data_IF_850699176885
#
_entry.id   IF_850699176885
#
_cell.length_a   1.000
_cell.length_b   1.000
_cell.length_c   1.000
_cell.angle_alpha   90.00
_cell.angle_beta   90.00
_cell.angle_gamma   90.00
#
_symmetry.space_group_name_H-M   'P 1'
#
loop_
_entity.id
_entity.type
_entity.pdbx_description
1 polymer ?
#
# COMPACT_ATOMS: atom_id res chain seq x y z
N UNK A 1 -6.14 1.80 12.85
CA UNK A 1 -5.84 2.25 13.51
C UNK A 1 -5.81 3.71 13.97
N UNK A 2 -5.53 4.56 14.30
CA UNK A 2 -5.87 6.34 14.40
C UNK A 2 -7.48 6.72 14.26
N UNK A 3 -7.72 6.01 15.32
CA UNK A 3 -9.58 5.83 15.59
C UNK A 3 -9.07 6.83 16.96
N UNK A 4 -9.95 7.81 17.03
CA UNK A 4 -10.01 7.90 17.98
C UNK A 4 -10.86 7.22 19.26
N UNK A 5 -10.81 7.08 20.57
CA UNK A 5 -11.62 6.80 21.68
C UNK A 5 -13.06 7.21 21.91
N UNK A 6 -13.80 6.21 22.20
CA UNK A 6 -15.29 6.88 22.17
C UNK A 6 -15.66 6.22 23.46
N UNK A 7 -16.28 6.95 24.37
CA UNK A 7 -16.83 6.43 25.90
C UNK A 7 -18.73 6.27 25.85
N UNK A 8 -19.24 5.15 25.01
CA UNK A 8 -20.30 5.02 25.10
C UNK A 8 -21.35 7.06 24.43
N UNK A 9 -20.62 6.90 22.74
CA UNK A 9 -21.13 8.00 22.44
C UNK A 9 -22.44 8.09 21.76
N UNK A 10 -23.31 8.64 22.15
CA UNK A 10 -24.74 8.54 21.35
C UNK A 10 -24.68 9.63 20.24
N UNK A 11 -25.49 9.15 19.43
CA UNK A 11 -25.97 9.71 18.08
C UNK A 11 -27.03 9.15 17.39
N UNK A 12 -27.80 9.95 16.42
CA UNK A 12 -28.71 9.26 15.79
C UNK A 12 -27.97 8.43 13.92
N UNK A 13 -28.04 7.42 13.84
CA UNK A 13 -27.20 6.53 12.82
C UNK A 13 -27.35 7.11 11.55
N UNK A 14 -26.58 7.66 10.62
CA UNK A 14 -27.02 7.78 9.08
C UNK A 14 -26.30 7.34 8.13
N UNK A 15 -26.96 6.84 7.52
CA UNK A 15 -26.49 6.20 6.71
C UNK A 15 -25.95 6.74 5.15
N UNK A 16 -24.94 6.55 4.98
CA UNK A 16 -24.27 7.75 3.86
C UNK A 16 -24.77 7.10 2.08
N UNK A 17 -25.65 7.14 1.49
CA UNK A 17 -26.52 6.10 0.60
C UNK A 17 -25.67 6.57 -0.86
N UNK A 18 -24.90 7.88 -0.78
CA UNK A 18 -23.72 8.24 -1.88
C UNK A 18 -22.49 7.42 -1.78
N UNK A 19 -22.47 6.83 -0.56
CA UNK A 19 -20.84 5.96 -0.70
C UNK A 19 -20.25 5.22 -1.89
N UNK A 20 -21.27 4.72 -2.42
CA UNK A 20 -20.81 3.99 -3.55
C UNK A 20 -20.97 4.44 -5.10
N UNK A 21 -21.65 5.49 -4.76
CA UNK A 21 -21.59 6.20 -5.79
C UNK A 21 -20.02 6.57 -6.70
N UNK A 22 -20.15 7.39 -7.72
CA UNK A 22 -18.88 7.66 -8.71
C UNK A 22 -19.34 8.68 -9.75
N UNK A 23 -18.34 9.69 -9.54
CA UNK A 23 -18.52 10.78 -9.91
C UNK A 23 -19.72 11.90 -9.58
N UNK A 24 -19.64 12.38 -8.48
CA UNK A 24 -20.21 13.15 -7.76
C UNK A 24 -19.69 14.58 -8.62
N UNK A 25 -20.66 15.51 -8.29
CA UNK A 25 -20.61 17.14 -8.33
C UNK A 25 -20.12 17.43 -7.17
N UNK A 26 -19.26 18.58 -7.29
CA UNK A 26 -18.76 19.39 -5.87
C UNK A 26 -20.12 19.38 -5.19
N UNK A 27 -20.95 19.24 -5.63
CA UNK A 27 -22.14 20.76 -5.28
C UNK A 27 -22.85 19.01 -4.38
N UNK A 28 -23.07 18.29 -4.83
CA UNK A 28 -23.53 16.69 -4.34
C UNK A 28 -22.63 15.87 -3.20
N UNK A 29 -21.61 15.96 -3.64
CA UNK A 29 -20.28 15.90 -2.27
C UNK A 29 -20.15 17.15 -1.16
N UNK A 30 -20.34 17.99 -0.85
CA UNK A 30 -20.60 19.12 -0.25
C UNK A 30 -21.75 18.76 0.09
N UNK A 31 -23.14 18.83 0.07
CA UNK A 31 -24.62 18.53 0.11
C UNK A 31 -24.33 17.12 1.28
N UNK A 32 -23.11 15.70 0.89
CA UNK A 32 -23.46 14.41 1.00
C UNK A 32 -23.01 15.19 2.56
N UNK A 33 -21.56 15.56 2.45
CA UNK A 33 -20.88 15.46 4.21
C UNK A 33 -21.35 16.74 5.05
N UNK A 34 -22.11 17.72 4.81
CA UNK A 34 -23.01 19.00 4.85
C UNK A 34 -23.96 17.86 5.81
N UNK A 35 -24.80 16.73 5.65
CA UNK A 35 -25.67 15.35 6.49
C UNK A 35 -24.92 14.93 7.22
N UNK A 36 -23.71 14.66 7.44
CA UNK A 36 -23.32 14.23 8.45
C UNK A 36 -22.81 15.16 9.52
N UNK A 37 -23.36 16.53 9.57
CA UNK A 37 -23.31 16.76 11.01
C UNK A 37 -23.97 15.93 12.42
N UNK A 38 -23.47 16.29 13.52
CA UNK A 38 -23.84 15.34 14.57
C UNK A 38 -24.40 14.10 14.43
N UNK A 39 -23.85 13.21 13.46
CA UNK A 39 -24.32 12.12 13.07
C UNK A 39 -23.20 10.78 13.31
N UNK A 40 -23.75 9.92 13.70
CA UNK A 40 -22.93 8.17 13.63
C UNK A 40 -23.02 8.25 11.72
N UNK A 41 -21.77 7.91 11.44
CA UNK A 41 -22.22 8.08 9.78
C UNK A 41 -21.82 6.52 9.43
N UNK A 42 -22.76 5.76 8.86
CA UNK A 42 -22.81 4.27 8.03
C UNK A 42 -22.28 4.34 6.80
N UNK A 43 -21.38 4.02 6.50
CA UNK A 43 -20.81 4.15 5.13
C UNK A 43 -20.23 3.00 4.47
N UNK A 44 -20.04 2.62 3.53
CA UNK A 44 -18.83 1.83 2.52
C UNK A 44 -17.45 2.59 2.30
N UNK A 45 -17.31 3.72 2.41
CA UNK A 45 -15.86 4.18 2.45
C UNK A 45 -15.10 3.76 3.65
N UNK A 46 -13.72 3.73 3.16
CA UNK A 46 -12.63 3.04 4.66
C UNK A 46 -11.55 4.05 4.37
N UNK A 47 -11.40 5.10 3.87
CA UNK A 47 -10.49 5.80 3.81
C UNK A 47 -10.30 6.62 4.27
N UNK A 48 -9.33 6.97 5.22
CA UNK A 48 -8.56 8.14 5.87
C UNK A 48 -8.84 9.46 5.33
N UNK A 49 -8.79 9.53 4.11
CA UNK A 49 -9.46 10.90 3.36
C UNK A 49 -10.60 11.13 3.91
N UNK A 50 -11.95 10.33 3.76
CA UNK A 50 -13.10 10.11 4.06
C UNK A 50 -13.45 10.56 5.65
N UNK A 51 -12.54 10.28 6.80
CA UNK A 51 -13.00 9.76 7.41
C UNK A 51 -12.34 11.31 8.12
N UNK A 52 -11.68 12.44 7.66
CA UNK A 52 -11.22 13.80 7.95
C UNK A 52 -11.80 14.50 7.32
N UNK A 53 -12.69 14.50 6.46
CA UNK A 53 -13.77 14.83 5.41
C UNK A 53 -15.15 15.03 6.32
N UNK A 54 -15.02 13.70 7.06
CA UNK A 54 -16.94 13.68 8.02
C UNK A 54 -16.33 14.32 9.30
N UNK A 55 -15.25 14.48 9.62
CA UNK A 55 -14.36 14.93 11.40
C UNK A 55 -14.84 16.77 10.72
N UNK A 56 -14.14 16.85 9.39
CA UNK A 56 -14.21 18.19 9.32
C UNK A 56 -15.94 18.93 9.22
N UNK A 57 -16.95 18.32 8.31
CA UNK A 57 -18.12 18.11 8.52
C UNK A 57 -18.74 18.17 9.87
N UNK A 58 -18.35 17.64 10.78
CA UNK A 58 -18.80 17.15 12.05
C UNK A 58 -19.78 16.21 12.43
N UNK A 59 -18.99 15.41 11.84
CA UNK A 59 -19.76 13.80 11.81
C UNK A 59 -19.17 13.50 13.35
N UNK A 60 -20.07 12.61 13.68
CA UNK A 60 -19.68 12.13 15.55
C UNK A 60 -18.94 10.90 15.83
N UNK A 61 -18.92 10.26 15.03
CA UNK A 61 -18.14 8.69 14.49
C UNK A 61 -18.39 8.10 13.20
N UNK A 62 -17.75 7.18 12.72
CA UNK A 62 -18.24 6.51 11.41
C UNK A 62 -17.82 4.97 11.19
N UNK A 63 -18.79 4.12 11.31
CA UNK A 63 -18.66 3.16 11.02
C UNK A 63 -18.60 2.48 9.52
N UNK A 64 -17.12 1.51 9.25
CA UNK A 64 -17.12 1.14 7.71
C UNK A 64 -17.64 0.03 7.69
N UNK A 65 -18.86 -0.03 6.55
CA UNK A 65 -19.38 -1.38 6.20
C UNK A 65 -18.01 -2.06 5.44
N UNK A 66 -17.49 -3.33 5.98
CA UNK A 66 -16.66 -3.79 5.48
C UNK A 66 -17.38 -4.96 4.05
N UNK A 67 -16.31 -4.67 2.53
CA UNK A 67 -16.72 -5.38 1.52
C UNK A 67 -17.06 -6.56 1.29
N UNK A 68 -16.09 -6.77 2.12
CA UNK A 68 -15.91 -8.60 1.63
C UNK A 68 -17.13 -9.42 2.36
N UNK A 69 -17.81 -9.83 1.88
CA UNK A 69 -18.60 -11.22 2.43
C UNK A 69 -18.22 -12.01 2.70
N UNK A 70 -19.31 -12.64 3.80
CA UNK A 70 -18.52 -13.53 4.91
C UNK A 70 -17.97 -13.01 6.46
N UNK A 71 -18.08 -13.27 7.10
CA UNK A 71 -17.72 -13.41 8.52
C UNK A 71 -16.24 -12.41 9.10
N UNK A 72 -16.17 -11.60 8.28
CA UNK A 72 -14.16 -10.50 8.41
C UNK A 72 -15.15 -9.27 8.52
N UNK A 73 -14.31 -8.94 9.37
CA UNK A 73 -14.02 -7.14 9.63
C UNK A 73 -12.33 -6.74 8.99
N UNK A 74 -11.82 -6.63 8.21
CA UNK A 74 -10.59 -6.23 8.00
C UNK A 74 -10.03 -4.72 8.90
N UNK A 75 -8.90 -4.99 10.04
CA UNK A 75 -8.01 -4.22 10.05
C UNK A 75 -7.64 -2.70 8.97
N UNK A 76 -7.78 -2.14 9.50
CA UNK A 76 -7.55 -0.67 8.24
C UNK A 76 -7.06 0.59 9.04
N UNK A 77 -6.06 1.09 8.17
CA UNK A 77 -5.38 2.27 9.20
C UNK A 77 -5.85 3.29 7.91
N UNK A 78 -6.76 4.67 8.84
CA UNK A 78 -7.08 6.13 8.54
C UNK A 78 -6.25 7.08 8.76
N UNK A 79 -4.70 6.51 9.79
CA UNK A 79 -3.99 7.98 9.24
C UNK A 79 -3.87 8.53 7.59
N UNK A 80 -3.77 9.73 8.07
CA UNK A 80 -3.33 10.73 6.51
C UNK A 80 -1.63 10.77 7.01
N UNK A 81 -1.02 10.66 7.57
CA UNK A 81 0.11 10.97 7.24
C UNK A 81 1.06 9.24 7.05
N UNK A 82 2.06 9.74 6.16
CA UNK A 82 3.03 8.35 5.58
C UNK A 82 4.24 8.52 6.36
N UNK A 83 4.57 7.60 7.58
CA UNK A 83 5.97 8.02 7.91
C UNK A 83 5.51 8.07 9.62
N UNK A 84 6.97 8.70 9.86
CA UNK A 84 7.00 9.70 11.52
C UNK A 84 6.70 10.28 11.29
N UNK A 85 5.16 10.96 11.62
CA UNK A 85 4.85 12.44 12.17
C UNK A 85 5.99 13.53 13.08
N UNK A 86 5.80 14.68 12.29
CA UNK A 86 6.59 15.70 13.22
C UNK A 86 5.78 15.82 14.00
N UNK A 87 6.29 16.85 14.80
CA UNK A 87 5.30 17.71 15.91
C UNK A 87 3.89 18.42 15.74
N UNK A 88 4.08 19.17 14.06
CA UNK A 88 3.38 19.75 13.78
C UNK A 88 1.72 18.85 13.23
N UNK A 89 2.48 18.09 12.72
CA UNK A 89 1.59 16.99 11.76
C UNK A 89 0.95 15.94 13.20
N UNK A 90 1.60 15.64 14.46
CA UNK A 90 1.25 15.30 15.50
C UNK A 90 -0.85 15.42 15.82
N UNK A 91 -1.05 16.78 15.45
CA UNK A 91 -1.72 17.42 15.64
C UNK A 91 -3.29 16.89 14.30
N UNK A 92 -2.83 15.95 13.20
CA UNK A 92 -3.68 15.88 12.69
C UNK A 92 -3.82 13.65 12.95
N UNK A 93 -2.75 13.72 14.02
CA UNK A 93 -3.41 12.26 14.20
C UNK A 93 -4.82 11.93 15.05
N UNK A 94 -5.29 13.38 15.40
CA UNK A 94 -6.79 13.09 16.39
C UNK A 94 -7.63 12.66 15.20
N UNK A 95 -7.99 12.10 15.01
CA UNK A 95 -9.36 11.56 14.20
C UNK A 95 -10.70 11.61 14.98
N UNK A 96 -12.09 10.54 14.28
CA UNK A 96 -13.05 10.75 14.56
C UNK A 96 -12.85 9.45 15.07
N UNK A 97 -14.10 8.69 16.43
CA UNK A 97 -14.16 7.87 16.74
C UNK A 97 -14.82 6.74 15.34
N UNK A 98 -13.94 5.62 14.89
CA UNK A 98 -13.76 5.05 13.60
C UNK A 98 -13.78 3.63 13.85
N UNK A 99 -14.75 2.66 13.24
CA UNK A 99 -15.04 1.51 13.51
C UNK A 99 -15.60 0.78 12.39
N UNK A 100 -14.98 -0.93 12.25
CA UNK A 100 -14.77 -2.14 10.89
C UNK A 100 -16.33 -2.35 11.72
N UNK A 101 -17.37 -2.73 10.50
CA UNK A 101 -18.64 -4.09 10.54
C UNK A 101 -18.35 -4.75 9.83
N UNK A 102 -18.81 -5.75 9.83
CA UNK A 102 -19.11 -6.80 9.40
C UNK A 102 -20.33 -6.20 8.48
N UNK A 103 -19.86 -7.42 6.66
CA UNK A 103 -20.98 -6.43 5.71
C UNK A 103 -22.58 -6.47 5.92
N UNK A 104 -22.67 -7.83 6.59
CA UNK A 104 -24.14 -7.97 7.21
C UNK A 104 -24.39 -7.39 7.82
N UNK A 105 -23.98 -7.01 9.11
CA UNK A 105 -24.64 -6.41 10.23
C UNK A 105 -24.98 -5.16 9.64
N UNK A 106 -23.71 -4.11 8.65
CA UNK A 106 -24.21 -3.00 7.79
C UNK A 106 -25.38 -3.22 6.91
N UNK A 107 -25.47 -4.17 6.47
CA UNK A 107 -26.93 -4.46 5.47
C UNK A 107 -28.08 -4.67 6.69
N UNK A 108 -28.45 -5.05 7.53
CA UNK A 108 -29.00 -5.04 8.48
C UNK A 108 -29.31 -4.31 9.13
N UNK A 109 -28.47 -3.09 9.53
CA UNK A 109 -28.41 -1.64 9.93
C UNK A 109 -29.66 -0.90 8.82
N UNK A 110 -28.75 -0.91 8.29
CA UNK A 110 -29.56 -0.32 6.46
C UNK A 110 -31.31 -0.24 6.22
N UNK A 111 -31.58 -2.09 6.62
CA UNK A 111 -32.65 -2.48 6.47
C UNK A 111 -33.55 -2.04 7.86
N UNK A 112 -32.80 -2.12 8.74
CA UNK A 112 -33.44 -1.32 9.76
C UNK A 112 -34.00 0.31 9.64
N UNK A 113 -33.18 0.90 9.37
CA UNK A 113 -33.11 2.48 9.14
C UNK A 113 -33.98 3.00 7.99
N UNK A 114 -34.42 1.44 7.18
CA UNK A 114 -35.61 2.27 6.34
C UNK A 114 -36.80 2.01 6.76
N UNK A 115 -37.20 1.60 8.40
CA UNK A 115 -37.93 1.73 8.83
C UNK A 115 -38.42 3.16 9.49
N UNK A 116 -37.09 4.04 9.68
CA UNK A 116 -37.33 5.16 10.58
C UNK A 116 -35.81 5.23 11.08
N UNK A 117 -36.10 6.56 12.03
CA UNK A 117 -34.61 7.47 12.30
C UNK A 117 -34.35 6.25 13.63
N UNK A 118 -32.78 5.99 13.74
CA UNK A 118 -32.36 4.98 14.46
C UNK A 118 -31.25 5.82 15.19
N UNK A 119 -31.35 5.61 16.58
CA UNK A 119 -29.60 5.75 17.51
C UNK A 119 -29.14 4.84 17.86
N UNK A 120 -27.78 5.09 18.07
CA UNK A 120 -26.53 4.43 17.87
C UNK A 120 -25.78 5.17 19.29
N UNK A 121 -25.36 4.03 20.40
CA UNK A 121 -24.66 4.11 21.82
C UNK A 121 -22.57 3.44 20.49
N UNK A 122 -21.42 4.00 20.66
CA UNK A 122 -20.56 3.65 19.68
C UNK A 122 -19.21 3.66 21.05
N UNK A 123 -18.74 2.51 21.64
CA UNK A 123 -17.56 2.12 22.74
C UNK A 123 -16.10 1.96 21.75
N UNK A 124 -15.43 2.49 21.87
CA UNK A 124 -13.41 2.61 21.27
C UNK A 124 -13.00 2.84 22.42
N UNK A 125 -12.04 1.25 22.74
CA UNK A 125 -10.89 1.68 23.79
C UNK A 125 -9.62 1.45 22.72
N UNK A 126 -8.92 2.40 22.47
CA UNK A 126 -7.90 2.42 22.08
C UNK A 126 -6.90 3.70 22.61
N UNK A 127 -5.68 3.17 22.29
CA UNK A 127 -4.59 3.74 22.81
C UNK A 127 -3.32 3.89 21.64
N UNK A 128 -3.75 5.54 21.44
CA UNK A 128 -2.48 6.32 20.25
C UNK A 128 -1.12 6.48 21.12
N UNK A 129 0.04 6.25 20.47
CA UNK A 129 1.01 7.01 21.56
C UNK A 129 2.33 6.46 20.36
N UNK A 130 3.16 7.66 21.17
CA UNK A 130 4.74 7.27 20.54
C UNK A 130 5.71 6.20 20.84
N UNK A 131 6.15 4.70 20.30
CA UNK A 131 6.36 3.71 20.58
C UNK A 131 8.39 3.57 20.05
N UNK A 132 8.92 3.07 20.78
CA UNK A 132 10.47 2.75 19.81
C UNK A 132 9.87 1.12 18.88
N UNK A 133 10.28 1.33 18.02
CA UNK A 133 10.17 -0.12 17.35
C UNK A 133 11.73 -0.64 16.87
N UNK A 134 12.31 -1.77 16.82
CA UNK A 134 13.44 -1.96 16.12
C UNK A 134 12.86 -2.67 14.51
N UNK A 135 14.02 -2.31 14.44
CA UNK A 135 14.17 -2.60 12.60
C UNK A 135 15.18 -3.35 12.14
N UNK A 136 15.07 -4.06 11.64
CA UNK A 136 16.32 -5.41 11.13
C UNK A 136 16.53 -5.11 9.59
N UNK A 137 17.90 -4.64 9.46
CA UNK A 137 18.91 -4.56 8.50
C UNK A 137 19.91 -5.38 7.81
N UNK A 138 19.74 -5.92 6.92
CA UNK A 138 21.57 -6.86 6.61
C UNK A 138 21.81 -6.45 5.37
N UNK A 139 23.77 -6.22 5.51
CA UNK A 139 24.28 -5.45 4.23
C UNK A 139 25.21 -6.39 3.82
N UNK A 140 24.98 -6.89 2.86
CA UNK A 140 25.81 -8.66 2.01
C UNK A 140 26.62 -7.15 0.99
N UNK A 141 28.07 -7.50 1.55
CA UNK A 141 28.49 -6.34 0.21
C UNK A 141 29.03 -7.41 -0.93
N UNK A 142 29.16 -6.88 -2.07
CA UNK A 142 29.46 -7.01 -3.12
C UNK A 142 31.08 -6.04 -3.77
N UNK A 143 31.05 -6.26 -5.12
CA UNK A 143 32.70 -6.02 -5.64
C UNK A 143 32.79 -4.68 -5.74
N UNK A 144 31.40 -3.97 -5.58
CA UNK A 144 31.07 -2.40 -5.40
C UNK A 144 30.66 -1.77 -4.54
N UNK A 145 30.40 -0.25 -4.78
CA UNK A 145 29.91 0.34 -3.25
C UNK A 145 28.73 0.19 -3.72
N UNK A 146 27.96 -0.23 -5.01
CA UNK A 146 26.31 0.09 -5.61
C UNK A 146 25.71 -0.94 -4.93
N UNK A 147 24.41 -1.21 -4.75
CA UNK A 147 23.71 -2.40 -3.77
C UNK A 147 22.17 -2.26 -4.96
N UNK A 148 21.54 -3.60 -4.33
CA UNK A 148 20.02 -3.89 -4.71
C UNK A 148 19.91 -3.87 -3.44
N UNK A 149 18.75 -2.90 -2.85
CA UNK A 149 17.73 -3.04 -1.92
C UNK A 149 16.74 -3.96 -1.74
N UNK A 150 16.39 -4.81 -0.70
CA UNK A 150 15.30 -5.97 -1.37
C UNK A 150 14.65 -5.95 0.32
N UNK A 151 13.17 -5.61 0.62
CA UNK A 151 12.60 -5.67 1.61
C UNK A 151 10.92 -5.98 1.84
N UNK A 152 11.01 -6.52 2.81
CA UNK A 152 9.52 -6.66 3.34
C UNK A 152 8.78 -5.77 4.64
N UNK A 153 7.83 -5.63 4.85
CA UNK A 153 7.10 -5.34 6.57
C UNK A 153 7.00 -7.07 7.41
N UNK A 154 7.82 -6.91 8.68
CA UNK A 154 8.07 -7.97 9.71
C UNK A 154 6.75 -7.63 10.37
N UNK A 155 6.07 -6.47 10.77
CA UNK A 155 4.84 -6.09 11.46
C UNK A 155 3.74 -6.70 10.95
N UNK A 156 2.67 -7.38 11.29
CA UNK A 156 1.14 -8.07 10.64
C UNK A 156 0.44 -7.45 11.40
N UNK A 157 -1.43 -8.07 10.92
CA UNK A 157 -2.25 -7.87 12.03
C UNK A 157 -2.74 -9.33 12.29
N UNK A 158 -2.54 -9.62 13.20
CA UNK A 158 -2.36 -11.18 14.27
C UNK A 158 -1.26 -11.82 13.87
N UNK A 159 -1.26 -13.21 13.24
CA UNK A 159 -0.68 -14.23 12.68
C UNK A 159 0.44 -13.32 11.32
N UNK A 160 -0.80 -12.76 10.45
CA UNK A 160 -0.37 -12.79 9.13
C UNK A 160 0.81 -13.65 8.45
N UNK A 161 -0.03 -14.82 7.79
CA UNK A 161 1.43 -15.75 7.77
C UNK A 161 1.20 -15.01 5.94
N UNK A 162 0.16 -14.41 5.15
CA UNK A 162 0.49 -14.37 3.92
C UNK A 162 0.64 -12.24 3.93
N UNK A 163 0.79 -12.13 4.46
CA UNK A 163 1.07 -10.68 5.19
C UNK A 163 1.62 -10.12 6.37
N UNK A 164 2.53 -10.17 6.70
CA UNK A 164 3.84 -10.67 5.57
C UNK A 164 4.74 -11.74 5.82
N UNK A 165 4.24 -12.72 6.80
CA UNK A 165 5.50 -13.57 7.18
C UNK A 165 6.20 -14.12 6.62
N UNK A 166 5.39 -14.81 5.36
CA UNK A 166 5.91 -15.74 3.68
C UNK A 166 6.78 -14.58 3.47
N UNK A 167 7.00 -13.66 3.08
CA UNK A 167 7.78 -12.50 2.31
C UNK A 167 9.29 -12.66 2.98
N UNK A 168 8.52 -12.36 4.78
CA UNK A 168 9.77 -12.37 5.35
C UNK A 168 10.87 -13.83 5.67
N UNK A 169 10.03 -14.93 5.66
CA UNK A 169 10.83 -16.02 5.56
C UNK A 169 11.47 -16.14 4.16
N UNK A 170 10.76 -15.61 2.72
CA UNK A 170 11.64 -15.87 1.47
C UNK A 170 12.72 -14.62 1.66
N UNK A 171 13.15 -13.65 1.98
CA UNK A 171 13.96 -12.62 2.63
C UNK A 171 14.85 -12.94 3.42
N UNK A 172 14.61 -14.04 4.38
CA UNK A 172 16.04 -14.59 5.16
C UNK A 172 16.05 -15.94 4.62
N UNK A 173 15.59 -16.50 3.50
CA UNK A 173 16.49 -17.49 3.02
C UNK A 173 17.14 -16.81 1.63
N UNK A 174 16.92 -15.72 1.55
CA UNK A 174 18.04 -14.94 0.31
C UNK A 174 19.04 -14.20 0.79
N UNK A 175 19.21 -13.79 2.44
CA UNK A 175 20.08 -13.84 2.82
C UNK A 175 20.94 -14.98 3.10
N UNK A 176 20.50 -15.88 3.32
CA UNK A 176 21.38 -16.81 4.00
C UNK A 176 21.85 -17.64 2.17
N UNK A 177 21.44 -17.63 1.11
CA UNK A 177 22.29 -17.69 0.06
C UNK A 177 23.14 -16.74 -0.64
N UNK A 178 22.74 -15.56 -0.42
CA UNK A 178 23.62 -14.20 -1.12
C UNK A 178 24.65 -14.48 -0.33
N UNK A 179 24.52 -14.63 1.54
CA UNK A 179 25.76 -14.43 2.13
C UNK A 179 26.55 -15.86 2.11
N UNK A 180 26.41 -17.03 1.72
CA UNK A 180 26.97 -18.04 0.86
C UNK A 180 27.50 -17.79 -0.38
N UNK A 181 27.15 -16.42 -1.52
CA UNK A 181 27.58 -16.42 -2.81
C UNK A 181 28.45 -15.28 -2.97
N UNK A 182 28.31 -14.45 -1.69
CA UNK A 182 28.79 -13.12 -1.57
C UNK A 182 30.18 -12.60 -2.34
N UNK A 183 30.91 -13.49 -2.13
CA UNK A 183 32.23 -13.18 -3.77
C UNK A 183 32.12 -13.31 -5.23
N UNK A 184 30.72 -13.55 -5.44
CA UNK A 184 30.53 -13.41 -6.65
C UNK A 184 29.49 -12.32 -6.69
N UNK A 185 29.26 -11.68 -6.07
CA UNK A 185 28.53 -10.56 -6.28
C UNK A 185 29.07 -9.61 -6.97
N UNK A 186 28.06 -8.78 -7.30
CA UNK A 186 29.11 -7.65 -8.57
C UNK A 186 28.59 -6.40 -7.89
N UNK A 187 27.14 -6.21 -7.39
CA UNK A 187 26.88 -4.96 -6.21
C UNK A 187 26.36 -5.89 -4.79
N UNK A 188 26.52 -5.01 -4.37
CA UNK A 188 26.02 -5.47 -2.56
C UNK A 188 24.39 -5.51 -3.11
N UNK A 189 23.81 -6.81 -1.91
CA UNK A 189 22.32 -6.45 -1.87
C UNK A 189 22.31 -6.15 -0.21
N UNK A 190 21.30 -5.20 0.28
CA UNK A 190 21.13 -4.64 1.07
C UNK A 190 19.33 -5.14 1.66
N UNK A 191 19.44 -6.25 2.81
CA UNK A 191 17.79 -6.89 3.00
C UNK A 191 17.39 -6.24 4.29
N UNK A 192 16.32 -5.73 4.21
CA UNK A 192 15.32 -4.98 5.18
C UNK A 192 14.46 -5.33 5.47
N UNK A 193 14.08 -5.57 7.18
CA UNK A 193 12.55 -5.60 7.24
C UNK A 193 12.13 -4.60 8.21
N UNK A 194 11.00 -3.82 7.55
CA UNK A 194 10.35 -3.00 7.97
C UNK A 194 9.27 -2.88 8.92
N UNK A 195 9.26 -2.04 10.07
CA UNK A 195 8.96 -1.99 10.88
C UNK A 195 7.28 -1.18 10.81
N UNK A 196 6.30 -1.20 11.84
CA UNK A 196 5.30 0.17 11.56
C UNK A 196 4.95 0.38 10.08
N UNK A 197 4.51 -0.49 9.64
CA UNK A 197 4.27 -0.51 8.04
C UNK A 197 2.49 -0.67 8.53
N UNK A 198 1.68 -1.26 9.47
CA UNK A 198 0.68 -1.51 9.34
C UNK A 198 0.04 -0.59 10.29
N UNK A 199 0.88 -0.50 11.22
CA UNK A 199 0.60 0.63 12.72
C UNK A 199 0.91 1.81 12.67
N UNK A 200 1.88 1.94 12.27
CA UNK A 200 3.08 3.39 12.16
C UNK A 200 2.83 3.62 10.99
N UNK A 201 2.51 3.42 9.65
CA UNK A 201 1.77 4.07 8.21
C UNK A 201 2.97 4.13 7.48
N UNK A 202 4.16 3.11 7.65
CA UNK A 202 4.94 2.96 7.08
C UNK A 202 6.63 4.16 7.84
N UNK A 203 6.20 4.15 8.97
CA UNK A 203 7.13 4.82 9.55
C UNK A 203 8.25 3.98 9.59
N UNK A 204 8.83 3.00 9.82
CA UNK A 204 10.07 1.95 9.92
C UNK A 204 10.50 2.65 8.24
N UNK A 205 9.79 2.30 7.52
CA UNK A 205 10.63 2.66 5.74
C UNK A 205 10.96 4.03 5.54
N UNK A 206 9.95 5.04 6.06
CA UNK A 206 10.68 6.11 5.81
C UNK A 206 11.23 6.86 6.74
N UNK A 207 11.71 6.33 7.78
CA UNK A 207 12.33 6.45 8.72
C UNK A 207 14.13 6.22 8.08
N UNK A 208 13.81 4.79 7.70
CA UNK A 208 14.94 4.91 6.90
C UNK A 208 15.58 5.29 5.62
N UNK A 209 14.60 5.47 4.87
CA UNK A 209 15.06 6.31 3.88
C UNK A 209 15.59 7.49 3.91
N UNK A 210 14.77 8.47 5.39
CA UNK A 210 15.38 9.72 5.58
C UNK A 210 17.00 9.64 6.43
N UNK A 211 16.90 8.35 6.76
CA UNK A 211 18.39 8.57 8.19
C UNK A 211 19.34 8.17 7.18
N UNK A 212 19.19 7.26 5.89
CA UNK A 212 20.32 7.13 4.79
C UNK A 212 20.01 7.80 3.44
N UNK A 213 19.61 8.57 3.19
CA UNK A 213 19.13 9.28 1.85
C UNK A 213 20.25 9.42 1.15
N UNK A 214 21.42 10.18 1.91
CA UNK A 214 22.53 10.34 0.97
C UNK A 214 23.10 8.79 0.32
N UNK A 215 23.31 7.67 0.96
CA UNK A 215 23.60 6.47 0.53
C UNK A 215 22.83 5.98 -0.39
N UNK A 216 21.06 5.77 -0.10
CA UNK A 216 20.49 5.48 -0.97
C UNK A 216 20.42 6.28 -2.39
N UNK A 217 20.28 7.37 -2.79
CA UNK A 217 20.81 8.32 -4.06
C UNK A 217 21.74 8.06 -4.55
N UNK A 218 23.07 7.81 -3.67
CA UNK A 218 24.23 7.57 -4.36
C UNK A 218 24.20 5.98 -4.53
N UNK A 219 24.05 4.94 -3.80
CA UNK A 219 24.64 4.03 -4.15
C UNK A 219 23.21 2.68 -4.38
N UNK A 220 22.04 2.80 -4.01
CA UNK A 220 20.84 2.01 -4.50
C UNK A 220 20.46 2.53 -5.71
N UNK A 221 20.86 1.23 -6.65
CA UNK A 221 20.42 1.23 -7.97
C UNK A 221 19.33 0.73 -8.44
N UNK A 222 18.20 -0.02 -7.55
CA UNK A 222 17.01 -0.62 -7.90
C UNK A 222 15.96 -0.76 -6.12
N UNK A 223 15.18 -1.06 -5.48
CA UNK A 223 14.40 -1.65 -4.80
C UNK A 223 13.46 -2.30 -5.08
N UNK A 224 13.62 -3.76 -4.29
CA UNK A 224 12.09 -4.42 -4.77
C UNK A 224 11.87 -4.76 -3.66
N UNK A 225 10.77 -4.73 -3.65
CA UNK A 225 9.90 -4.96 -2.27
C UNK A 225 8.88 -5.98 -2.29
N UNK A 226 8.95 -6.95 -1.01
CA UNK A 226 8.06 -8.53 -1.22
C UNK A 226 6.95 -8.05 -0.25
N UNK A 227 5.66 -8.33 -0.43
CA UNK A 227 4.55 -8.27 -0.35
C UNK A 227 3.60 -9.13 -0.66
N UNK A 228 2.48 -9.99 0.54
CA UNK A 228 1.80 -11.02 0.48
C UNK A 228 2.19 -12.21 -1.33
N UNK A 229 3.33 -12.11 -0.58
CA UNK A 229 4.07 -13.74 -1.96
C UNK A 229 2.99 -14.68 -1.03
N UNK A 230 3.42 -16.06 -1.90
CA UNK A 230 2.78 -17.33 -1.62
C UNK A 230 1.07 -17.46 -1.03
N UNK A 231 0.70 -16.15 -1.30
CA UNK A 231 -0.76 -16.46 -1.11
C UNK A 231 -1.48 -17.23 -1.83
N UNK A 232 -2.23 -18.01 -0.75
CA UNK A 232 -3.32 -19.00 -1.41
C UNK A 232 -4.43 -18.52 -3.08
N UNK A 233 -4.18 -18.94 -3.98
CA UNK A 233 -5.01 -18.62 -5.22
C UNK A 233 -4.90 -17.44 -5.70
N UNK A 234 -3.43 -16.65 -5.45
CA UNK A 234 -3.14 -15.39 -5.89
C UNK A 234 -2.23 -16.34 -7.11
N UNK A 235 -2.83 -16.55 -8.20
CA UNK A 235 -2.34 -16.99 -9.86
C UNK A 235 -1.48 -16.20 -10.62
N UNK A 236 -2.37 -14.72 -10.04
CA UNK A 236 -1.98 -13.67 -10.99
C UNK A 236 -1.28 -12.61 -10.44
N UNK A 237 -0.18 -12.66 -11.55
CA UNK A 237 0.99 -11.62 -10.72
C UNK A 237 0.87 -9.87 -11.70
N UNK A 238 0.14 -8.74 -10.85
CA UNK A 238 0.58 -7.14 -11.21
C UNK A 238 2.30 -7.01 -10.90
N UNK A 239 2.52 -6.62 -12.27
CA UNK A 239 3.89 -5.88 -11.50
C UNK A 239 3.81 -4.56 -11.16
N UNK A 240 4.27 -3.88 -10.12
CA UNK A 240 4.04 -2.70 -9.95
C UNK A 240 5.73 -1.73 -10.32
N UNK A 241 6.17 -0.77 -10.64
CA UNK A 241 7.02 -0.16 -10.98
C UNK A 241 6.45 1.47 -10.52
N UNK A 242 7.21 1.99 -9.90
CA UNK A 242 7.26 3.51 -9.89
C UNK A 242 7.70 4.27 -10.45
N UNK A 243 8.23 4.35 -11.92
CA UNK A 243 8.24 4.69 -12.98
C UNK A 243 8.14 3.46 -14.38
N UNK A 244 8.19 3.75 -15.42
CA UNK A 244 7.77 3.28 -16.25
C UNK A 244 9.00 2.30 -16.99
N UNK A 245 10.24 3.01 -17.02
CA UNK A 245 11.71 2.40 -16.66
C UNK A 245 12.08 1.00 -16.83
N UNK A 246 11.06 0.34 -15.70
CA UNK A 246 11.31 -1.57 -14.89
C UNK A 246 9.94 -2.10 -15.87
N UNK A 247 9.36 -1.46 -16.33
CA UNK A 247 7.68 -1.99 -16.66
C UNK A 247 8.21 -3.21 -17.80
N UNK A 248 8.96 -2.84 -18.69
CA UNK A 248 9.32 -4.07 -19.95
C UNK A 248 9.76 -5.49 -19.12
N UNK A 249 10.91 -5.03 -18.25
CA UNK A 249 12.16 -5.88 -17.62
C UNK A 249 11.25 -6.71 -17.06
N UNK A 250 10.07 -6.45 -16.01
CA UNK A 250 9.21 -6.86 -14.95
C UNK A 250 8.12 -7.82 -15.76
N UNK A 251 7.81 -7.28 -16.89
CA UNK A 251 6.56 -8.05 -17.53
C UNK A 251 7.23 -8.67 -18.48
N UNK A 252 8.46 -9.05 -19.14
CA UNK A 252 9.23 -10.32 -19.55
C UNK A 252 9.55 -11.09 -18.71
N UNK A 253 10.14 -11.01 -17.21
CA UNK A 253 10.60 -11.43 -16.18
C UNK A 253 8.79 -12.77 -15.80
N UNK A 254 7.97 -11.78 -15.68
CA UNK A 254 6.91 -12.58 -14.97
C UNK A 254 6.21 -13.21 -15.90
N UNK A 255 6.37 -12.96 -17.31
CA UNK A 255 6.00 -13.83 -18.74
C UNK A 255 7.02 -14.80 -18.68
N UNK A 256 8.19 -15.21 -18.59
CA UNK A 256 9.25 -16.30 -18.61
C UNK A 256 8.58 -17.44 -17.40
N UNK A 257 8.32 -16.98 -15.90
CA UNK A 257 7.61 -17.95 -14.97
C UNK A 257 6.37 -18.09 -15.35
N UNK A 258 4.76 -17.16 -15.77
CA UNK A 258 3.84 -17.55 -15.69
C UNK A 258 3.23 -18.24 -17.08
N UNK A 259 3.73 -18.26 -17.95
CA UNK A 259 3.46 -18.06 -19.40
C UNK A 259 2.54 -16.65 -19.66
N UNK A 260 2.73 -16.39 -19.22
CA UNK A 260 0.97 -15.10 -19.60
C UNK A 260 2.06 -13.62 -18.94
N UNK A 261 2.14 -12.35 -20.15
CA UNK A 261 2.40 -11.24 -19.83
C UNK A 261 1.35 -10.57 -18.76
N UNK A 262 2.22 -9.87 -17.56
CA UNK A 262 1.12 -9.36 -16.68
C UNK A 262 0.62 -8.00 -17.38
N UNK A 263 -0.45 -7.26 -16.38
CA UNK A 263 -0.98 -6.35 -16.48
C UNK A 263 0.65 -5.51 -16.11
N UNK A 264 1.07 -4.47 -16.46
CA UNK A 264 1.82 -3.96 -15.50
C UNK A 264 1.28 -2.09 -15.10
N UNK A 265 1.45 -2.10 -14.14
CA UNK A 265 0.79 -0.67 -13.75
C UNK A 265 1.66 0.34 -12.89
N UNK A 266 1.68 1.74 -13.12
CA UNK A 266 2.65 2.24 -12.28
C UNK A 266 1.68 3.40 -10.65
N UNK A 267 2.41 2.88 -10.07
CA UNK A 267 2.01 3.50 -8.92
C UNK A 267 2.72 4.99 -8.62
N UNK A 268 1.39 5.87 -8.05
CA UNK A 268 2.17 6.98 -7.56
C UNK A 268 3.23 6.62 -6.27
N UNK A 269 3.90 7.53 -5.87
CA UNK A 269 4.65 7.24 -5.38
C UNK A 269 4.08 7.51 -3.57
N UNK A 270 4.21 5.99 -2.97
CA UNK A 270 2.91 6.01 -1.76
C UNK A 270 3.82 6.07 -0.52
N UNK A 271 5.28 5.66 -0.62
CA UNK A 271 6.20 5.29 0.76
C UNK A 271 7.23 4.85 0.81
N UNK A 272 7.98 4.56 0.99
CA UNK A 272 9.67 3.97 1.12
C UNK A 272 9.48 2.29 0.94
N UNK A 273 8.59 1.67 2.11
CA UNK A 273 8.63 0.13 1.62
C UNK A 273 8.00 -0.24 0.12
N UNK A 274 7.32 0.81 0.12
CA UNK A 274 6.67 0.56 -1.48
C UNK A 274 7.56 1.07 -2.92
N UNK A 275 8.12 2.42 -2.43
CA UNK A 275 8.80 2.79 -3.41
C UNK A 275 9.56 4.32 -2.56
N UNK A 276 11.04 3.73 -2.79
CA UNK A 276 12.30 4.68 -2.87
C UNK A 276 12.27 5.35 -3.91
N UNK A 277 11.52 5.60 -5.33
CA UNK A 277 11.87 6.66 -5.64
C UNK A 277 11.92 7.92 -5.64
N UNK A 278 11.18 8.61 -4.85
CA UNK A 278 11.43 9.98 -3.67
C UNK A 278 12.95 10.12 -3.32
N UNK A 279 13.36 9.02 -2.82
CA UNK A 279 15.39 9.00 -3.14
C UNK A 279 16.12 8.98 -4.33
N UNK A 280 15.70 9.14 -5.34
CA UNK A 280 16.13 8.62 -6.66
C UNK A 280 16.74 7.59 -6.83
N UNK A 281 15.83 6.36 -6.12
CA UNK A 281 16.37 5.17 -6.59
C UNK A 281 15.88 4.78 -8.00
N UNK A 282 16.71 4.35 -8.69
CA UNK A 282 16.19 4.65 -10.34
C UNK A 282 15.53 3.41 -10.83
N UNK A 283 15.34 2.15 -10.07
CA UNK A 283 14.25 1.44 -10.12
C UNK A 283 13.09 0.75 -8.74
N UNK A 284 12.04 0.65 -8.91
CA UNK A 284 11.24 0.47 -7.41
C UNK A 284 10.52 -0.25 -8.32
N UNK A 285 10.42 -1.66 -7.56
CA UNK A 285 9.77 -2.57 -8.34
C UNK A 285 9.00 -3.47 -7.32
N UNK A 286 7.70 -3.59 -6.93
CA UNK A 286 6.65 -4.60 -6.16
C UNK A 286 5.87 -5.05 -6.98
N UNK A 287 5.60 -7.16 -6.78
CA UNK A 287 4.71 -7.65 -7.46
C UNK A 287 3.98 -7.64 -6.57
N UNK A 288 2.50 -7.74 -7.10
CA UNK A 288 1.17 -7.80 -6.76
C UNK A 288 0.43 -9.21 -7.08
N UNK A 289 0.65 -9.87 -6.33
CA UNK A 289 -0.07 -11.11 -6.60
C UNK A 289 -1.65 -11.25 -6.01
N UNK A 290 -2.79 -11.65 -6.96
CA UNK A 290 -4.40 -11.52 -6.91
C UNK A 290 -4.41 -13.01 -7.39
N UNK A 291 -5.68 -13.18 -7.25
CA UNK A 291 -6.71 -14.32 -7.23
C UNK A 291 -6.84 -13.56 -8.46
N UNK A 292 -7.25 -14.91 -9.20
CA UNK A 292 -8.10 -14.43 -10.64
C UNK A 292 -8.93 -13.62 -11.14
N UNK A 293 -10.02 -12.90 -11.62
CA UNK A 293 -10.75 -12.11 -11.15
C UNK A 293 -12.39 -12.73 -11.07
N UNK A 294 -12.58 -14.01 -11.91
CA UNK A 294 -13.51 -15.06 -11.60
C UNK A 294 -13.57 -15.81 -10.31
N UNK A 295 -12.26 -15.24 -9.48
CA UNK A 295 -12.18 -15.94 -8.30
C UNK A 295 -11.90 -15.24 -7.30
N UNK A 296 -12.52 -13.82 -7.62
CA UNK A 296 -12.20 -13.08 -6.40
C UNK A 296 -13.47 -13.12 -6.00
N UNK A 297 -13.30 -13.21 -4.46
CA UNK A 297 -14.44 -13.43 -3.20
C UNK A 297 -14.71 -12.03 -2.50
N UNK A 298 -14.47 -10.76 -2.99
CA UNK A 298 -14.23 -9.66 -2.62
C UNK A 298 -13.58 -8.55 -3.19
N UNK A 299 -13.53 -7.00 -2.81
CA UNK A 299 -12.48 -6.05 -3.21
C UNK A 299 -11.37 -5.84 -2.32
N UNK A 300 -11.04 -6.79 -1.26
CA UNK A 300 -10.18 -6.90 -0.90
C UNK A 300 -8.91 -7.02 -2.21
N UNK A 301 -7.69 -5.89 -1.62
CA UNK A 301 -6.71 -5.68 -2.39
C UNK A 301 -5.41 -6.91 -2.12
N UNK A 302 -5.41 -7.79 -3.06
CA UNK A 302 -4.43 -9.11 -2.97
C UNK A 302 -4.48 -10.05 -1.80
N UNK A 303 -4.48 -11.17 -1.83
CA UNK A 303 -3.88 -12.04 -1.09
C UNK A 303 -5.66 -12.76 -1.05
N UNK A 304 -6.35 -12.82 -0.59
CA UNK A 304 -7.59 -12.98 0.03
C UNK A 304 -8.40 -12.33 0.99
N UNK A 305 -9.95 -12.85 1.08
CA UNK A 305 -10.49 -12.58 2.32
C UNK A 305 -10.55 -12.60 3.66
N UNK A 306 -9.31 -13.36 3.69
CA UNK A 306 -8.86 -13.09 5.07
C UNK A 306 -7.64 -11.72 5.17
N UNK A 307 -6.81 -11.31 4.54
CA UNK A 307 -5.90 -10.34 4.54
C UNK A 307 -6.68 -9.09 6.15
N UNK A 308 -5.53 -8.54 6.59
CA UNK A 308 -6.01 -8.64 7.65
C UNK A 308 -7.18 -8.80 8.41
N UNK A 309 -7.10 -10.23 8.78
CA UNK A 309 -7.83 -10.24 9.61
C UNK A 309 -7.59 -12.01 10.82
N UNK A 310 -8.19 -12.43 11.49
CA UNK A 310 -7.54 -13.27 12.78
C UNK A 310 -7.48 -15.03 11.59
N UNK A 311 -8.17 -14.52 10.52
CA UNK A 311 -7.92 -15.61 9.79
C UNK A 311 -6.83 -15.95 8.65
N UNK A 312 -5.90 -14.92 8.58
CA UNK A 312 -4.86 -14.87 7.94
C UNK A 312 -4.00 -16.03 8.74
N UNK A 313 -3.98 -17.24 8.49
CA UNK A 313 -3.25 -18.33 9.73
C UNK A 313 -2.49 -18.93 8.33
N UNK A 314 -1.94 -20.36 9.07
CA UNK A 314 -0.87 -20.49 7.90
C UNK A 314 -1.42 -21.62 6.57
N UNK A 315 -2.67 -22.11 6.64
CA UNK A 315 -3.38 -22.71 5.62
C UNK A 315 -3.69 -21.67 4.37
N UNK A 316 -3.65 -20.51 4.78
CA UNK A 316 -3.85 -19.38 3.68
C UNK A 316 -2.62 -19.60 2.33
N UNK A 317 -1.53 -20.32 3.18
CA UNK A 317 -0.05 -20.34 2.42
C UNK A 317 0.08 -21.69 1.15
N UNK A 318 0.34 -21.41 0.02
CA UNK A 318 0.27 -21.93 -1.35
C UNK A 318 1.91 -22.23 -1.31
N UNK A 319 2.78 -23.55 -1.08
CA UNK A 319 4.08 -23.24 -1.12
C UNK A 319 4.66 -23.44 -2.75
N UNK A 320 3.56 -23.77 -3.37
CA UNK A 320 4.00 -23.80 -4.86
C UNK A 320 3.84 -22.27 -5.79
N UNK A 321 2.89 -21.46 -5.01
CA UNK A 321 3.24 -20.08 -5.94
C UNK A 321 4.22 -19.70 -4.78
N UNK A 322 4.23 -19.83 -3.39
CA UNK A 322 5.63 -19.02 -2.29
C UNK A 322 6.81 -19.61 -3.42
N UNK A 323 7.14 -20.69 -3.59
CA UNK A 323 8.10 -20.69 -4.53
C UNK A 323 8.15 -20.51 -5.74
N UNK A 324 7.10 -20.24 -6.68
CA UNK A 324 7.19 -19.20 -7.35
C UNK A 324 7.22 -17.70 -7.28
N UNK A 325 7.18 -17.06 -6.30
CA UNK A 325 7.25 -16.02 -6.15
C UNK A 325 8.69 -15.59 -5.91
N UNK A 326 9.11 -16.69 -4.77
CA UNK A 326 10.36 -16.54 -4.53
C UNK A 326 11.72 -16.28 -5.40
N UNK A 327 11.41 -16.96 -6.63
CA UNK A 327 12.13 -17.71 -7.48
C UNK A 327 12.16 -16.31 -8.65
N UNK A 328 11.09 -15.83 -8.79
CA UNK A 328 11.07 -14.70 -9.65
C UNK A 328 11.60 -13.40 -8.87
N UNK A 329 11.61 -13.51 -8.20
CA UNK A 329 12.38 -11.78 -7.08
C UNK A 329 13.38 -12.26 -6.74
N UNK A 330 14.00 -13.71 -6.63
CA UNK A 330 15.48 -14.02 -6.61
C UNK A 330 15.68 -13.92 -7.67
N UNK A 331 15.39 -14.11 -9.11
CA UNK A 331 16.28 -13.65 -10.29
C UNK A 331 16.11 -12.72 -10.63
N UNK A 332 15.20 -12.04 -10.24
CA UNK A 332 14.97 -10.24 -10.41
C UNK A 332 16.30 -9.73 -9.79
N UNK A 333 16.78 -10.28 -8.93
CA UNK A 333 17.75 -9.56 -7.57
C UNK A 333 19.36 -9.79 -8.11
N UNK A 334 18.70 -11.10 -8.82
CA UNK A 334 20.02 -11.86 -9.51
C UNK A 334 20.68 -10.88 -10.47
N UNK A 335 19.39 -10.76 -11.62
CA UNK A 335 19.42 -9.93 -12.84
C UNK A 335 20.47 -8.45 -12.51
N UNK A 336 19.45 -7.51 -12.04
CA UNK A 336 20.25 -6.32 -11.38
C UNK A 336 21.36 -6.45 -10.84
N UNK A 337 21.48 -6.98 -9.46
CA UNK A 337 22.70 -6.87 -9.04
C UNK A 337 23.92 -7.33 -9.75
N UNK A 338 24.13 -7.99 -10.46
CA UNK A 338 25.28 -8.77 -11.41
C UNK A 338 25.05 -8.12 -12.67
N UNK A 339 24.19 -7.43 -13.40
CA UNK A 339 23.74 -6.57 -14.86
C UNK A 339 25.50 -6.00 -14.84
N UNK A 340 25.81 -5.60 -15.82
CA UNK A 340 26.53 -4.02 -16.48
C UNK A 340 25.86 -3.15 -16.66
N UNK A 341 24.99 -3.07 -17.05
CA UNK A 341 23.60 -2.51 -16.76
C UNK A 341 22.61 -2.60 -16.20
N UNK A 342 21.95 -1.73 -15.50
CA UNK A 342 20.61 -2.39 -14.75
C UNK A 342 19.71 -2.12 -16.24
N UNK A 343 18.42 -2.94 -16.00
CA UNK A 343 17.15 -3.26 -17.31
C UNK A 343 16.72 -2.36 -17.18
N UNK A 344 16.83 -1.00 -17.67
CA UNK A 344 15.99 -0.11 -17.63
C UNK A 344 15.66 0.23 -19.04
N UNK A 345 14.09 0.63 -19.37
CA UNK A 345 14.07 1.04 -20.60
C UNK A 345 14.36 2.68 -20.77
N UNK A 346 14.78 3.45 -21.45
CA UNK A 346 14.89 4.58 -21.03
C UNK A 346 13.77 5.51 -22.12
N UNK A 347 13.87 5.09 -23.46
CA UNK A 347 13.04 5.52 -24.36
C UNK A 347 11.65 5.54 -23.49
N UNK A 348 10.84 4.05 -23.10
CA UNK A 348 9.83 3.82 -22.22
C UNK A 348 9.25 4.81 -21.61
N UNK A 349 10.45 5.59 -20.92
CA UNK A 349 10.43 5.99 -19.46
C UNK A 349 9.94 7.90 -20.05
N UNK A 350 10.98 8.12 -21.15
CA UNK A 350 10.97 9.36 -21.85
C UNK A 350 9.41 9.57 -22.61
N UNK A 351 8.72 8.53 -23.25
CA UNK A 351 7.62 8.69 -24.12
C UNK A 351 6.57 8.71 -22.68
N UNK A 352 6.57 7.96 -21.57
CA UNK A 352 5.26 8.51 -20.31
C UNK A 352 5.25 9.66 -19.70
N UNK A 353 6.94 9.89 -19.82
CA UNK A 353 6.85 11.42 -19.38
C UNK A 353 6.51 12.46 -19.75
N UNK A 354 6.88 12.58 -21.69
CA UNK A 354 6.26 13.14 -22.32
C UNK A 354 4.90 13.33 -22.10
N UNK A 355 4.06 11.98 -22.34
CA UNK A 355 2.78 11.89 -22.06
C UNK A 355 2.24 12.69 -21.31
N UNK A 356 2.50 13.02 -19.74
CA UNK A 356 2.32 13.04 -18.66
C UNK A 356 2.51 14.47 -18.52
N UNK A 357 2.96 14.63 -19.42
CA UNK A 357 3.61 16.34 -19.28
C UNK A 357 2.68 17.03 -20.20
N UNK A 358 2.27 16.68 -21.43
CA UNK A 358 1.35 16.84 -22.45
C UNK A 358 0.01 17.36 -21.41
N UNK A 359 -0.23 16.20 -21.30
CA UNK A 359 -1.57 16.12 -20.33
C UNK A 359 -1.73 16.92 -19.32
N UNK A 360 -1.04 16.92 -18.41
CA UNK A 360 -0.88 18.30 -17.24
C UNK A 360 -0.64 19.62 -17.72
N UNK A 361 -0.39 19.85 -18.34
CA UNK A 361 0.36 21.48 -19.58
C UNK A 361 -1.18 21.61 -20.10
N UNK A 362 -1.79 20.57 -20.89
CA UNK A 362 -3.20 21.04 -21.21
C UNK A 362 -4.03 21.04 -20.66
N UNK A 363 -4.01 20.03 -19.43
CA UNK A 363 -5.08 20.82 -18.11
C UNK A 363 -4.99 22.54 -17.42
N UNK A 364 -3.63 22.43 -17.67
CA UNK A 364 -3.66 23.86 -17.06
C UNK A 364 -3.85 25.39 -17.92
N UNK A 365 -3.25 25.17 -19.52
CA UNK A 365 -3.51 26.14 -20.46
C UNK A 365 -5.24 26.83 -20.23
N UNK A 366 -5.89 26.43 -20.01
CA UNK A 366 -6.89 27.37 -19.44
C UNK A 366 -6.58 29.12 -18.44
N UNK A 367 -6.20 28.43 -17.81
CA UNK A 367 -5.84 29.25 -16.42
C UNK A 367 -3.96 29.91 -16.55
N UNK A 368 -3.25 29.31 -17.08
CA UNK A 368 -1.92 29.55 -17.18
C UNK A 368 -1.06 29.59 -18.92
N UNK A 369 -0.51 30.24 -19.18
CA UNK A 369 0.26 30.30 -20.29
C UNK A 369 1.63 29.40 -20.00
N UNK A 370 0.97 28.26 -21.02
CA UNK A 370 2.43 27.07 -20.98
C UNK A 370 3.23 26.86 -22.05
N UNK A 371 3.28 28.14 -23.33
CA UNK A 371 3.79 27.98 -24.45
C UNK A 371 5.04 28.24 -24.43
N UNK A 372 6.06 28.65 -23.56
CA UNK A 372 7.33 28.82 -22.72
C UNK A 372 7.73 27.41 -22.46
N UNK A 373 7.06 26.77 -21.92
CA UNK A 373 7.11 25.50 -21.33
C UNK A 373 7.36 24.35 -22.38
N UNK A 374 6.03 24.62 -22.92
CA UNK A 374 5.74 23.52 -24.22
C UNK A 374 7.22 23.61 -25.32
N UNK A 375 7.44 25.05 -25.40
CA UNK A 375 8.59 25.24 -26.35
C UNK A 375 10.01 24.77 -25.65
N UNK A 376 10.14 24.25 -25.01
CA UNK A 376 11.33 24.60 -24.32
C UNK A 376 11.53 22.55 -24.43
N UNK A 377 10.24 22.24 -23.71
CA UNK A 377 10.09 20.56 -23.92
C UNK A 377 10.99 19.99 -25.06
N UNK A 378 9.97 20.48 -26.09
CA UNK A 378 9.98 19.79 -27.74
C UNK A 378 11.26 19.78 -28.13
#
# INVERSE_FOLDING_TARGET
VYSAEADSLQGTLYYDSLSEEKGLTKNQEKDRFESFRDKIVLTWESKGVFVRRAMEAGAKAVLHICATKGDYIHHSNIGMIWGTPDFDEAAYMKFLPSAGIRRADGEALIEKMAAGEMDAEVTIEMETKIRRSSMVAVDIKGKSDSFVLVSGHYDSWYEGITDNAVSDAILLEYARVLYAHRSELKRGVRIAWWSGHSDGRFSGSTWYCDSHYADLRKNCVAHVNLDLTGCKNSEQIVARTAGSEGISYTADLIEKYTGKRPDVYIPMIRGADQSFWGAYVPITIMLKYEPLPEKRLSDCPSGGPWWHTPKDTIDKLDEKIMMRDAKINMEMLDDIQSAKMIPVNIPVFLEDLDGRLKKTLSGLAPEFDTTEICAEWN
#
